data_IF_382835028337
#
_entry.id   IF_382835028337
#
_cell.length_a   1.000
_cell.length_b   1.000
_cell.length_c   1.000
_cell.angle_alpha   90.00
_cell.angle_beta   90.00
_cell.angle_gamma   90.00
#
_symmetry.space_group_name_H-M   'P 1'
#
loop_
_entity.id
_entity.type
_entity.pdbx_description
1 polymer ?
#
# COMPACT_ATOMS: atom_id res chain seq x y z
N UNK A 1 -1.86 -1.19 23.69
CA UNK A 1 -0.67 -1.51 24.19
C UNK A 1 0.12 -0.05 23.74
N UNK A 2 0.85 0.63 24.78
CA UNK A 2 1.08 2.18 24.24
C UNK A 2 1.66 2.30 23.45
N UNK A 3 1.94 3.38 22.58
CA UNK A 3 2.27 4.31 21.55
C UNK A 3 2.82 5.00 21.30
N UNK A 4 2.22 6.13 21.81
CA UNK A 4 2.83 7.56 22.21
C UNK A 4 2.10 8.70 22.74
N UNK A 5 2.98 9.18 23.68
CA UNK A 5 2.28 10.65 24.18
C UNK A 5 1.88 12.10 23.27
N UNK A 6 0.36 11.79 23.08
CA UNK A 6 0.19 13.32 22.41
C UNK A 6 0.69 14.36 22.67
N UNK A 7 0.98 15.12 24.14
CA UNK A 7 1.48 16.16 24.77
C UNK A 7 2.86 16.19 23.87
N UNK A 8 3.66 15.17 23.68
CA UNK A 8 5.09 15.23 23.56
C UNK A 8 5.12 15.53 21.87
N UNK A 9 4.06 15.96 21.46
CA UNK A 9 4.12 15.65 19.95
C UNK A 9 3.80 17.07 19.50
N UNK A 10 4.80 18.17 18.59
CA UNK A 10 5.75 17.97 18.00
C UNK A 10 6.90 17.81 18.74
N UNK A 11 7.61 17.00 19.20
CA UNK A 11 9.11 16.91 19.57
C UNK A 11 9.18 15.52 20.40
N UNK A 12 9.60 14.56 21.48
CA UNK A 12 10.20 13.79 21.71
C UNK A 12 9.97 12.66 21.61
N UNK A 13 8.08 12.30 21.73
CA UNK A 13 7.55 11.44 20.74
C UNK A 13 7.41 11.27 18.94
N UNK A 14 8.17 12.14 18.20
CA UNK A 14 8.14 11.89 16.83
C UNK A 14 8.70 10.60 16.22
N UNK A 15 9.35 10.31 16.85
CA UNK A 15 10.12 8.67 16.49
C UNK A 15 9.31 7.92 16.52
N UNK A 16 8.58 7.77 17.96
CA UNK A 16 7.63 6.68 17.91
C UNK A 16 6.42 6.90 17.19
N UNK A 17 6.18 7.86 16.90
CA UNK A 17 4.78 8.11 16.15
C UNK A 17 5.45 7.57 14.69
N UNK A 18 6.16 8.44 13.97
CA UNK A 18 6.89 8.07 12.89
C UNK A 18 6.86 6.07 12.49
N UNK A 19 7.62 5.92 13.83
CA UNK A 19 8.27 4.15 13.51
C UNK A 19 6.55 3.34 13.43
N UNK A 20 4.97 3.86 14.22
CA UNK A 20 4.32 3.46 14.16
C UNK A 20 3.59 3.21 12.88
N UNK A 21 3.17 4.91 12.32
CA UNK A 21 3.05 5.33 11.24
C UNK A 21 3.51 4.12 9.95
N UNK A 22 4.69 3.89 9.68
CA UNK A 22 5.60 3.14 9.12
C UNK A 22 5.08 1.44 8.88
N UNK A 23 5.33 1.33 10.26
CA UNK A 23 5.17 -0.46 10.23
C UNK A 23 3.70 -0.76 9.94
N UNK A 24 3.05 0.15 10.27
CA UNK A 24 1.67 -0.26 10.79
C UNK A 24 0.83 0.14 9.33
N UNK A 25 1.13 0.69 8.61
CA UNK A 25 0.47 1.45 7.15
C UNK A 25 1.05 1.73 6.32
N UNK A 26 2.39 1.48 6.11
CA UNK A 26 3.50 1.28 5.32
C UNK A 26 3.67 2.78 4.41
N UNK A 27 3.09 4.07 5.32
CA UNK A 27 3.88 4.99 4.90
C UNK A 27 5.54 5.73 5.32
N UNK A 28 5.85 5.44 4.46
CA UNK A 28 7.81 5.44 4.23
C UNK A 28 7.43 7.10 4.55
N UNK A 29 7.17 7.97 3.78
CA UNK A 29 7.52 9.65 3.90
C UNK A 29 6.73 9.95 4.90
N UNK A 30 6.92 9.66 6.00
CA UNK A 30 6.78 10.56 6.99
C UNK A 30 7.61 10.39 7.61
N UNK A 31 8.63 9.66 7.33
CA UNK A 31 10.54 10.17 7.84
C UNK A 31 11.21 11.70 7.87
N UNK A 32 10.29 11.98 6.51
CA UNK A 32 10.83 12.88 6.21
C UNK A 32 9.62 14.19 6.00
N UNK A 33 8.37 14.03 6.70
CA UNK A 33 7.28 14.80 6.88
C UNK A 33 7.37 16.21 8.05
N UNK A 34 6.96 17.00 8.03
CA UNK A 34 6.77 18.43 8.81
C UNK A 34 5.59 17.72 9.71
N UNK A 35 6.20 17.77 10.90
CA UNK A 35 4.87 17.06 11.38
C UNK A 35 4.65 18.75 12.65
N UNK A 36 3.55 18.98 12.47
CA UNK A 36 3.00 20.37 13.10
C UNK A 36 1.76 19.55 13.81
N UNK A 37 1.39 20.65 14.67
CA UNK A 37 -0.02 20.49 15.84
C UNK A 37 -0.23 21.66 15.69
N UNK A 38 -1.55 21.72 15.17
CA UNK A 38 -2.41 22.88 14.67
C UNK A 38 -3.61 23.09 15.96
N UNK A 39 -3.61 22.65 16.89
CA UNK A 39 -3.84 23.02 18.04
C UNK A 39 -4.31 21.99 19.46
N UNK A 40 -4.64 21.49 19.99
CA UNK A 40 -4.48 20.77 21.37
C UNK A 40 -5.39 19.15 20.80
N UNK A 41 -6.08 19.37 19.53
CA UNK A 41 -6.69 18.29 19.06
C UNK A 41 -6.10 17.90 17.67
N UNK A 42 -5.31 18.19 17.47
CA UNK A 42 -5.09 18.04 15.90
C UNK A 42 -3.87 17.77 15.07
N UNK A 43 -2.63 16.75 15.06
CA UNK A 43 -1.86 16.84 14.65
C UNK A 43 -1.82 16.51 13.16
N UNK A 44 -0.78 17.48 12.61
CA UNK A 44 -0.48 17.03 11.13
C UNK A 44 0.70 16.60 10.70
N UNK A 45 1.01 15.66 9.60
CA UNK A 45 2.00 15.24 8.92
C UNK A 45 1.93 15.18 7.45
N UNK A 46 2.68 16.30 7.03
CA UNK A 46 2.52 16.55 5.93
C UNK A 46 3.83 16.68 5.15
N UNK A 47 3.67 16.67 3.98
CA UNK A 47 4.82 16.78 2.40
C UNK A 47 4.08 17.79 1.62
N UNK A 48 4.77 18.36 0.52
CA UNK A 48 3.99 18.88 -0.38
C UNK A 48 3.09 17.98 -1.03
N UNK A 49 2.81 16.78 -0.83
CA UNK A 49 2.31 16.15 -1.74
C UNK A 49 0.95 15.21 -0.93
N UNK A 50 1.99 15.06 0.01
CA UNK A 50 0.98 13.70 1.30
C UNK A 50 0.37 14.34 2.45
N UNK A 51 -0.87 14.30 2.99
CA UNK A 51 -1.40 14.93 4.21
C UNK A 51 -1.78 13.86 5.03
N UNK A 52 -1.49 13.47 5.97
CA UNK A 52 -2.08 12.39 7.24
C UNK A 52 -2.42 13.59 8.61
N UNK A 53 -3.56 13.52 9.17
CA UNK A 53 -3.79 13.81 10.25
C UNK A 53 -4.40 13.48 11.14
N UNK A 54 -3.80 13.02 12.21
CA UNK A 54 -4.56 12.52 13.89
C UNK A 54 -5.37 13.54 14.13
N UNK A 55 -6.34 13.20 14.53
CA UNK A 55 -7.45 13.98 15.86
C UNK A 55 -8.11 13.79 16.83
N UNK A 56 -7.48 14.55 18.06
CA UNK A 56 -8.52 13.63 19.05
C UNK A 56 -9.53 14.11 19.53
N UNK A 57 -10.90 13.64 19.64
CA UNK A 57 -11.68 14.16 20.03
C UNK A 57 -12.05 14.93 21.23
N UNK A 58 -13.09 15.38 21.62
CA UNK A 58 -13.35 16.67 22.73
C UNK A 58 -12.98 15.94 23.96
N UNK A 59 -13.67 14.56 23.98
CA UNK A 59 -13.58 13.78 25.22
C UNK A 59 -12.29 13.46 25.74
N UNK A 60 -11.05 13.54 24.87
CA UNK A 60 -9.88 13.08 25.21
C UNK A 60 -9.77 11.53 25.04
N UNK A 61 -10.66 10.76 24.12
CA UNK A 61 -10.81 9.24 24.81
C UNK A 61 -10.56 8.63 24.09
N UNK A 62 -9.96 9.06 22.12
CA UNK A 62 -10.20 8.68 21.18
C UNK A 62 -9.36 9.69 19.95
N UNK A 63 -8.36 9.10 19.36
CA UNK A 63 -7.54 9.73 18.24
C UNK A 63 -8.15 8.99 17.01
N UNK A 64 -8.83 9.68 16.31
CA UNK A 64 -8.99 9.24 14.50
C UNK A 64 -7.45 9.24 13.77
N UNK A 65 -7.23 8.36 13.01
CA UNK A 65 -6.29 8.41 11.92
C UNK A 65 -6.83 9.04 10.45
N UNK A 66 -6.68 10.20 9.60
CA UNK A 66 -6.94 10.13 8.55
C UNK A 66 -5.77 10.15 7.37
N UNK A 67 -5.80 9.53 6.75
CA UNK A 67 -4.50 9.45 5.30
C UNK A 67 -4.92 9.69 4.29
N UNK A 68 -4.78 10.59 3.41
CA UNK A 68 -5.79 11.29 2.17
C UNK A 68 -6.89 11.63 2.18
N UNK A 69 -7.21 11.85 3.55
CA UNK A 69 -8.62 12.54 3.21
C UNK A 69 -9.61 11.31 3.89
N UNK A 70 -9.27 10.04 4.12
CA UNK A 70 -10.00 8.63 4.11
C UNK A 70 -9.31 8.70 5.71
N UNK A 71 -10.46 8.37 6.30
CA UNK A 71 -10.72 7.59 7.51
C UNK A 71 -9.79 6.39 8.05
N UNK A 72 -8.99 6.24 8.53
CA UNK A 72 -7.91 4.81 8.09
C UNK A 72 -7.58 3.94 9.46
N UNK A 73 -8.03 4.71 10.64
CA UNK A 73 -7.72 3.80 11.76
C UNK A 73 -8.47 5.12 12.93
N UNK A 74 -8.76 4.23 14.29
CA UNK A 74 -9.04 4.88 15.62
C UNK A 74 -7.42 4.29 16.74
N UNK A 75 -7.53 5.06 17.64
CA UNK A 75 -6.57 4.81 18.51
C UNK A 75 -7.48 5.07 19.84
N UNK A 76 -6.88 4.28 20.83
CA UNK A 76 -7.85 5.00 22.19
C UNK A 76 -6.91 5.96 23.04
N UNK A 77 -7.14 6.75 23.22
CA UNK A 77 -6.47 7.84 24.41
C UNK A 77 -7.19 7.70 25.78
N UNK A 78 -5.92 8.04 26.39
CA UNK A 78 -6.22 7.61 28.34
C UNK A 78 -5.26 9.23 28.56
N UNK A 79 -6.02 9.48 29.41
CA UNK A 79 -5.29 11.06 30.25
C UNK A 79 -4.80 9.96 31.66
N UNK A 80 -3.44 10.00 31.74
CA UNK A 80 -2.55 9.86 32.92
C UNK A 80 -1.59 10.74 33.02
N UNK A 81 -1.41 10.77 34.60
CA UNK A 81 -0.62 11.63 35.32
C UNK A 81 -0.80 13.18 34.53
N UNK A 82 -1.91 13.55 34.35
CA UNK A 82 -2.17 14.93 33.41
C UNK A 82 -1.59 14.75 32.11
N UNK A 83 -1.33 13.72 31.56
CA UNK A 83 -0.85 13.72 30.20
C UNK A 83 -1.27 12.64 29.30
N UNK A 84 -1.43 13.05 27.89
CA UNK A 84 -3.02 12.19 27.12
C UNK A 84 -1.61 11.01 26.14
N UNK A 85 -1.90 9.97 26.69
CA UNK A 85 -1.27 8.94 26.04
C UNK A 85 -2.23 8.11 25.05
N UNK A 86 -1.54 7.96 24.04
CA UNK A 86 -2.42 6.61 23.22
C UNK A 86 -1.67 5.26 22.95
N UNK A 87 -3.06 4.59 22.94
CA UNK A 87 -3.06 3.23 22.84
C UNK A 87 -3.53 2.50 21.68
N UNK A 88 -3.32 1.58 20.91
CA UNK A 88 -3.37 0.76 19.75
C UNK A 88 -4.50 -0.54 20.56
N UNK A 89 -5.81 -0.60 20.06
CA UNK A 89 -6.67 -1.58 20.95
C UNK A 89 -5.96 -2.76 20.59
N UNK A 90 -5.64 -3.54 21.32
CA UNK A 90 -5.09 -4.60 21.46
C UNK A 90 -5.68 -5.51 22.42
N UNK A 91 -6.40 -4.89 22.98
CA UNK A 91 -6.91 -5.70 24.13
C UNK A 91 -8.28 -6.27 24.46
N UNK A 92 -8.87 -6.14 23.20
CA UNK A 92 -10.10 -7.15 22.85
C UNK A 92 -9.91 -8.38 22.56
N UNK A 93 -8.14 -8.87 21.88
CA UNK A 93 -8.38 -10.58 21.36
C UNK A 93 -8.03 -11.37 22.36
N UNK A 94 -7.75 -11.26 24.04
CA UNK A 94 -7.17 -11.86 24.82
C UNK A 94 -8.24 -11.80 25.81
N UNK A 95 -9.46 -10.85 26.25
CA UNK A 95 -10.27 -10.98 27.15
C UNK A 95 -11.88 -11.75 26.42
N UNK A 96 -11.97 -11.60 25.38
CA UNK A 96 -13.18 -12.38 24.61
C UNK A 96 -13.15 -13.74 25.03
N UNK A 97 -12.01 -14.31 25.40
CA UNK A 97 -12.34 -15.92 25.66
C UNK A 97 -12.05 -16.53 26.90
N UNK A 98 -12.27 -15.19 27.81
CA UNK A 98 -12.17 -15.62 29.31
C UNK A 98 -13.42 -14.75 29.97
N UNK A 99 -14.18 -13.92 29.61
CA UNK A 99 -15.37 -13.26 30.01
C UNK A 99 -16.64 -13.59 29.26
N UNK A 100 -17.31 -14.65 29.28
CA UNK A 100 -18.68 -14.47 28.86
C UNK A 100 -19.21 -13.76 28.53
N UNK A 101 -19.40 -13.34 27.33
CA UNK A 101 -20.56 -12.56 26.42
C UNK A 101 -20.81 -11.24 27.93
N UNK A 102 -20.70 -9.96 27.24
CA UNK A 102 -21.04 -9.01 27.49
C UNK A 102 -20.61 -8.04 25.97
N UNK A 103 -21.60 -8.70 25.12
CA UNK A 103 -21.36 -7.76 23.85
C UNK A 103 -22.12 -6.81 24.13
N UNK A 104 -21.37 -5.56 23.96
CA UNK A 104 -21.83 -4.17 24.01
C UNK A 104 -20.96 -3.70 22.73
N UNK A 105 -22.23 -4.36 21.08
CA UNK A 105 -22.02 -4.08 20.67
C UNK A 105 -21.60 -2.40 19.87
N UNK A 106 -20.77 -1.82 19.14
CA UNK A 106 -20.93 -0.93 18.04
C UNK A 106 -19.94 -1.53 16.60
N UNK A 107 -21.42 -1.65 15.89
CA UNK A 107 -21.25 -2.11 14.85
C UNK A 107 -20.10 -1.52 13.67
N UNK A 108 -20.60 -1.36 12.29
CA UNK A 108 -20.83 -1.75 10.98
C UNK A 108 -20.68 -1.79 9.61
N UNK A 109 -20.22 -4.20 10.08
CA UNK A 109 -20.13 -4.11 8.29
C UNK A 109 -21.17 -5.80 8.50
N UNK A 110 -20.41 -6.63 9.29
CA UNK A 110 -21.47 -7.48 9.42
C UNK A 110 -23.22 -7.17 9.71
N UNK A 111 -23.81 -6.02 10.35
CA UNK A 111 -25.32 -5.85 10.36
C UNK A 111 -25.59 -5.23 9.02
N UNK A 112 -24.69 -5.17 8.33
CA UNK A 112 -25.13 -4.42 6.87
C UNK A 112 -25.34 -5.92 6.12
N UNK A 113 -24.34 -6.72 6.17
CA UNK A 113 -24.52 -8.17 5.47
C UNK A 113 -25.34 -8.81 5.98
N UNK A 114 -25.70 -8.99 6.93
CA UNK A 114 -26.81 -9.47 7.80
C UNK A 114 -28.29 -8.64 7.70
N UNK A 115 -28.71 -7.50 7.03
CA UNK A 115 -29.69 -7.15 7.14
C UNK A 115 -30.35 -7.58 6.00
N UNK A 116 -29.02 -7.52 5.07
CA UNK A 116 -29.67 -8.51 3.26
C UNK A 116 -29.49 -9.62 3.17
N UNK A 117 -29.18 -10.28 4.21
CA UNK A 117 -29.13 -11.30 4.05
C UNK A 117 -30.35 -11.86 4.77
N UNK A 118 -31.07 -11.58 6.07
CA UNK A 118 -32.39 -11.21 6.82
C UNK A 118 -33.21 -10.99 5.74
N UNK A 119 -33.47 -9.70 5.15
CA UNK A 119 -33.89 -9.24 4.09
C UNK A 119 -34.37 -10.28 2.79
N UNK A 120 -33.12 -11.06 2.42
CA UNK A 120 -33.16 -11.64 1.44
C UNK A 120 -34.59 -13.49 2.22
N UNK A 121 -33.78 -13.47 3.17
CA UNK A 121 -34.34 -14.52 3.92
C UNK A 121 -35.78 -14.19 4.12
N UNK A 122 -36.55 -13.48 4.11
CA UNK A 122 -38.14 -12.81 4.52
C UNK A 122 -38.54 -12.70 3.25
N UNK A 123 -37.92 -12.35 2.09
CA UNK A 123 -38.43 -11.91 1.30
C UNK A 123 -38.63 -13.56 0.19
N UNK A 124 -37.50 -14.71 0.78
CA UNK A 124 -37.88 -15.72 0.01
C UNK A 124 -38.64 -16.95 1.10
N UNK A 125 -39.00 -16.30 1.87
CA UNK A 125 -39.92 -17.21 3.33
C UNK A 125 -41.70 -16.70 2.85
N UNK A 126 -41.29 -15.67 2.44
CA UNK A 126 -42.78 -14.68 2.59
C UNK A 126 -43.15 -15.13 0.88
N UNK A 127 -42.20 -15.45 -0.39
CA UNK A 127 -42.63 -15.84 -1.49
C UNK A 127 -42.83 -17.20 -1.56
N UNK A 128 -42.29 -18.04 -1.00
CA UNK A 128 -42.58 -19.56 -0.46
C UNK A 128 -43.56 -19.85 -0.22
N UNK A 129 -43.69 -19.29 1.33
CA UNK A 129 -44.93 -19.47 2.31
C UNK A 129 -45.88 -18.96 2.04
N UNK A 130 -45.77 -17.65 1.28
CA UNK A 130 -47.12 -16.39 1.30
C UNK A 130 -47.95 -16.65 0.49
N UNK A 131 -47.65 -17.61 -0.42
CA UNK A 131 -48.29 -17.44 -1.90
C UNK A 131 -49.31 -18.90 -1.60
N UNK A 132 -49.21 -20.15 -1.27
CA UNK A 132 -49.97 -21.08 -0.79
C UNK A 132 -50.89 -21.02 0.33
N UNK A 133 -50.51 -20.79 1.85
CA UNK A 133 -51.13 -21.11 2.41
C UNK A 133 -51.82 -20.13 3.60
N UNK A 134 -52.43 -18.79 3.51
CA UNK A 134 -53.07 -17.91 4.55
C UNK A 134 -53.74 -16.93 4.24
N UNK A 135 -54.14 -16.58 2.72
CA UNK A 135 -55.03 -16.06 2.34
C UNK A 135 -54.70 -14.36 3.05
N UNK A 136 -54.01 -13.92 3.84
CA UNK A 136 -53.39 -12.83 4.62
C UNK A 136 -53.24 -11.70 3.75
N UNK A 137 -52.98 -11.90 2.66
CA UNK A 137 -53.15 -10.88 1.18
C UNK A 137 -53.59 -10.54 0.37
N UNK A 138 -54.53 -9.78 -0.44
CA UNK A 138 -55.23 -9.60 -1.89
C UNK A 138 -53.71 -9.73 -2.51
N UNK A 139 -54.09 -10.13 -3.68
CA UNK A 139 -52.83 -9.92 -5.20
C UNK A 139 -52.65 -8.94 -5.58
N UNK A 140 -53.56 -7.70 -5.29
CA UNK A 140 -52.67 -6.38 -5.26
C UNK A 140 -51.72 -5.43 -4.55
N UNK A 141 -51.93 -6.47 -3.13
CA UNK A 141 -50.95 -6.09 -2.39
C UNK A 141 -49.91 -6.82 -1.94
N UNK A 142 -49.79 -8.37 -2.65
CA UNK A 142 -48.44 -8.61 -2.72
C UNK A 142 -47.59 -8.44 -3.68
N UNK A 143 -47.86 -7.84 -4.98
CA UNK A 143 -47.37 -7.19 -6.26
C UNK A 143 -46.74 -5.88 -5.71
N UNK A 144 -47.51 -5.27 -4.99
CA UNK A 144 -47.00 -4.04 -4.45
C UNK A 144 -45.10 -4.55 -3.39
N UNK A 145 -46.00 -5.31 -2.07
CA UNK A 145 -44.69 -5.71 -1.59
C UNK A 145 -43.72 -6.01 -2.10
N UNK A 146 -43.71 -6.97 -3.54
CA UNK A 146 -42.54 -7.60 -4.72
C UNK A 146 -42.01 -6.36 -5.04
N UNK A 147 -42.60 -5.55 -5.85
CA UNK A 147 -42.15 -4.09 -6.07
C UNK A 147 -41.34 -3.24 -5.22
N UNK A 148 -41.56 -2.80 -3.97
CA UNK A 148 -40.89 -2.05 -3.06
C UNK A 148 -39.88 -2.86 -3.08
N UNK A 149 -39.86 -4.54 -2.85
CA UNK A 149 -39.32 -5.20 -2.52
C UNK A 149 -38.02 -5.25 -3.76
N UNK A 150 -38.16 -5.39 -4.85
CA UNK A 150 -37.19 -4.97 -6.35
C UNK A 150 -36.65 -3.65 -5.98
N UNK A 151 -37.24 -2.62 -5.76
CA UNK A 151 -36.64 -1.52 -5.85
C UNK A 151 -35.88 -0.70 -4.79
N UNK A 152 -35.69 -1.84 -3.54
CA UNK A 152 -34.97 -1.47 -2.45
C UNK A 152 -33.26 -2.22 -3.15
N UNK A 153 -33.91 -3.77 -3.03
CA UNK A 153 -32.57 -4.36 -4.03
C UNK A 153 -32.20 -3.33 -5.09
N UNK A 154 -32.60 -2.77 -5.97
CA UNK A 154 -31.82 -2.42 -6.92
C UNK A 154 -31.12 -0.83 -6.24
N UNK A 155 -31.89 -0.37 -5.50
CA UNK A 155 -30.86 0.96 -4.98
C UNK A 155 -29.64 0.54 -4.24
N UNK A 156 -29.85 -0.57 -3.73
CA UNK A 156 -28.46 -1.46 -2.58
C UNK A 156 -27.88 -1.66 -3.42
N UNK A 157 -28.16 -2.56 -4.80
CA UNK A 157 -26.87 -3.11 -5.72
C UNK A 157 -26.68 -1.47 -6.64
N UNK A 158 -27.11 -0.16 -6.59
CA UNK A 158 -26.75 0.88 -7.41
C UNK A 158 -25.77 1.59 -6.25
N UNK A 159 -26.10 1.46 -5.32
CA UNK A 159 -25.26 1.78 -4.22
C UNK A 159 -24.00 0.93 -3.65
N UNK A 160 -23.90 0.04 -3.83
CA UNK A 160 -22.58 -1.16 -3.54
C UNK A 160 -21.79 -0.66 -5.14
N UNK A 161 -22.06 -0.41 -6.37
CA UNK A 161 -21.74 -0.51 -7.46
C UNK A 161 -21.26 1.33 -7.45
N UNK A 162 -21.47 2.46 -6.94
CA UNK A 162 -20.91 3.24 -7.07
C UNK A 162 -20.04 3.29 -5.83
N UNK A 163 -20.00 2.68 -4.68
CA UNK A 163 -18.71 2.82 -3.83
C UNK A 163 -17.50 1.50 -4.12
N UNK A 164 -18.24 0.73 -5.11
CA UNK A 164 -16.89 -0.04 -5.78
C UNK A 164 -16.02 0.91 -6.57
N UNK A 165 -16.93 1.54 -7.53
CA UNK A 165 -16.46 2.51 -8.51
C UNK A 165 -15.62 3.78 -7.73
N UNK A 166 -15.72 4.49 -7.14
CA UNK A 166 -15.18 5.22 -6.13
C UNK A 166 -13.84 4.62 -5.77
N UNK A 167 -13.56 3.12 -4.78
CA UNK A 167 -12.81 2.51 -4.57
C UNK A 167 -11.86 2.26 -5.83
N UNK A 168 -12.42 1.72 -6.95
CA UNK A 168 -11.33 1.18 -8.02
C UNK A 168 -10.90 2.62 -8.78
N UNK A 169 -11.65 4.14 -8.70
CA UNK A 169 -10.82 4.99 -8.84
C UNK A 169 -9.72 5.35 -8.21
N UNK A 170 -9.71 4.83 -7.18
CA UNK A 170 -8.41 5.48 -5.97
C UNK A 170 -7.53 4.50 -6.53
N UNK A 171 -7.94 2.83 -6.28
CA UNK A 171 -7.24 2.11 -6.69
C UNK A 171 -5.66 2.63 -8.08
N UNK A 172 -7.00 3.06 -9.11
CA UNK A 172 -5.86 3.47 -10.81
C UNK A 172 -5.27 4.62 -10.43
N UNK A 173 -5.67 5.42 -9.65
CA UNK A 173 -4.38 6.59 -9.56
C UNK A 173 -3.45 5.84 -8.53
N UNK A 174 -2.98 5.03 -8.00
CA UNK A 174 -1.91 4.75 -7.55
C UNK A 174 -1.25 3.58 -8.03
N UNK A 175 -2.25 3.01 -8.66
CA UNK A 175 -1.34 2.27 -9.74
C UNK A 175 -0.22 3.00 -10.70
N UNK A 176 -0.58 4.08 -11.20
CA UNK A 176 -0.18 5.21 -12.26
C UNK A 176 0.51 5.58 -11.65
N UNK A 177 1.07 6.05 -10.34
CA UNK A 177 2.07 6.45 -9.37
C UNK A 177 3.02 5.60 -9.19
N UNK A 178 2.81 4.46 -9.29
CA UNK A 178 4.04 3.20 -8.63
C UNK A 178 4.72 3.19 -10.12
N UNK A 179 3.82 3.23 -11.12
CA UNK A 179 4.46 3.23 -12.91
C UNK A 179 5.58 3.91 -13.23
N UNK A 180 5.21 5.29 -12.67
CA UNK A 180 6.08 6.55 -13.17
C UNK A 180 7.11 6.73 -12.02
N UNK A 181 7.04 5.98 -10.79
CA UNK A 181 8.22 6.22 -9.89
C UNK A 181 8.83 4.88 -9.91
N UNK A 182 8.59 3.66 -11.05
CA UNK A 182 9.22 2.68 -11.31
C UNK A 182 10.41 3.09 -12.62
N UNK A 183 9.46 3.90 -13.50
CA UNK A 183 10.21 4.67 -14.97
C UNK A 183 11.26 5.45 -14.23
N UNK A 184 11.04 6.51 -13.36
CA UNK A 184 12.34 7.49 -12.86
C UNK A 184 12.99 6.81 -12.23
N UNK A 185 13.11 5.52 -11.62
CA UNK A 185 13.95 5.04 -10.91
C UNK A 185 14.90 4.11 -12.17
N UNK A 186 14.10 3.77 -13.08
CA UNK A 186 15.02 2.92 -14.07
C UNK A 186 15.86 4.21 -14.97
N UNK A 187 15.40 5.09 -15.60
CA UNK A 187 16.24 6.23 -15.75
C UNK A 187 16.96 6.87 -15.21
N UNK A 188 17.01 6.89 -13.63
CA UNK A 188 18.38 7.02 -12.81
C UNK A 188 19.15 6.11 -12.99
N UNK A 189 18.65 4.55 -12.74
CA UNK A 189 20.14 3.28 -13.08
C UNK A 189 20.50 3.42 -14.40
N UNK A 190 19.57 3.94 -15.48
CA UNK A 190 20.16 4.14 -16.95
C UNK A 190 21.18 4.93 -17.06
N UNK A 191 20.57 6.40 -16.81
CA UNK A 191 21.79 7.40 -16.39
C UNK A 191 23.65 7.24 -15.82
N UNK A 192 23.04 6.33 -14.48
CA UNK A 192 24.56 6.17 -13.47
C UNK A 192 24.53 4.99 -14.24
N UNK A 193 24.47 3.96 -14.79
CA UNK A 193 25.01 3.02 -15.54
C UNK A 193 25.97 3.89 -16.49
N UNK A 194 24.83 4.74 -17.30
CA UNK A 194 25.86 5.35 -18.74
C UNK A 194 27.42 6.34 -18.17
N UNK A 195 26.86 6.86 -16.85
CA UNK A 195 28.06 7.84 -16.63
C UNK A 195 29.22 7.02 -15.94
N UNK A 196 29.29 6.01 -15.44
CA UNK A 196 29.88 4.70 -15.11
C UNK A 196 31.00 3.87 -16.45
N UNK A 197 29.89 3.71 -17.47
CA UNK A 197 30.41 3.32 -18.91
C UNK A 197 31.11 4.36 -19.65
N UNK A 198 31.06 5.73 -19.73
CA UNK A 198 31.78 6.86 -20.01
C UNK A 198 32.94 6.68 -19.05
N UNK A 199 32.84 6.75 -18.00
CA UNK A 199 34.04 6.52 -16.90
C UNK A 199 35.07 5.48 -17.32
N UNK A 200 34.76 4.49 -17.80
CA UNK A 200 35.10 3.25 -18.16
C UNK A 200 35.95 3.17 -19.52
N UNK A 201 35.05 3.73 -20.63
CA UNK A 201 35.17 3.96 -22.04
C UNK A 201 36.62 4.95 -22.19
N UNK A 202 36.21 5.79 -21.41
CA UNK A 202 37.98 7.15 -21.01
C UNK A 202 38.59 6.78 -20.68
N UNK A 203 39.11 5.27 -19.56
CA UNK A 203 40.52 4.72 -19.14
C UNK A 203 40.64 3.32 -19.59
N UNK A 204 39.64 2.52 -20.84
CA UNK A 204 40.05 1.79 -21.62
C UNK A 204 40.47 2.20 -22.95
N UNK A 205 40.19 3.35 -23.84
CA UNK A 205 40.55 3.73 -25.08
C UNK A 205 41.69 3.59 -25.42
N UNK A 206 42.48 4.91 -24.48
CA UNK A 206 43.78 4.48 -24.79
C UNK A 206 44.69 3.31 -24.59
N UNK A 207 44.15 2.21 -23.68
CA UNK A 207 44.56 1.02 -23.64
C UNK A 207 44.39 -0.14 -24.90
N UNK A 208 43.32 0.28 -25.39
CA UNK A 208 43.08 -0.87 -26.14
C UNK A 208 43.57 -0.02 -27.35
N UNK A 209 43.90 1.07 -27.55
CA UNK A 209 44.27 1.67 -28.91
C UNK A 209 45.92 1.13 -28.83
N UNK A 210 46.42 1.08 -27.71
CA UNK A 210 47.98 1.06 -27.54
C UNK A 210 48.43 -0.38 -27.98
N UNK A 211 47.20 -1.95 -27.40
CA UNK A 211 47.42 -2.74 -27.93
C UNK A 211 47.56 -3.68 -29.40
N UNK A 212 46.87 -2.73 -30.01
CA UNK A 212 46.68 -2.94 -31.51
C UNK A 212 47.93 -3.06 -32.41
N UNK A 213 48.80 -2.09 -32.17
CA UNK A 213 49.96 -1.98 -32.96
C UNK A 213 51.04 -3.35 -32.57
N UNK A 214 50.77 -3.77 -31.14
CA UNK A 214 51.58 -4.86 -30.68
C UNK A 214 51.14 -6.19 -30.92
N UNK A 215 49.86 -6.42 -31.10
CA UNK A 215 49.24 -7.79 -31.76
C UNK A 215 49.30 -7.85 -33.39
N UNK A 216 49.71 -6.69 -33.96
CA UNK A 216 50.11 -6.53 -35.32
C UNK A 216 51.48 -7.17 -35.68
N UNK A 217 52.33 -6.39 -34.42
CA UNK A 217 53.89 -6.93 -34.66
C UNK A 217 53.80 -7.94 -33.95
N UNK A 218 53.06 -8.86 -33.21
CA UNK A 218 53.39 -10.10 -33.01
C UNK A 218 52.66 -11.03 -33.85
N UNK A 219 51.75 -10.48 -34.79
CA UNK A 219 51.48 -11.58 -36.21
C UNK A 219 52.58 -11.72 -36.82
N UNK A 220 52.86 -10.49 -37.21
CA UNK A 220 54.38 -10.52 -38.23
C UNK A 220 55.41 -11.15 -37.75
N UNK A 221 55.83 -11.61 -36.59
CA UNK A 221 56.56 -12.62 -36.07
C UNK A 221 56.09 -14.27 -36.01
N UNK A 222 54.89 -13.97 -36.09
CA UNK A 222 54.59 -15.59 -36.18
C UNK A 222 54.67 -16.15 -37.30
N UNK A 223 54.09 -15.34 -38.37
CA UNK A 223 54.16 -15.63 -39.74
C UNK A 223 56.03 -15.86 -40.09
N UNK A 224 56.36 -14.65 -39.72
CA UNK A 224 58.27 -15.03 -40.07
C UNK A 224 58.28 -16.64 -39.63
N UNK A 225 58.14 -16.75 -38.02
CA UNK A 225 58.68 -17.91 -37.27
C UNK A 225 57.98 -19.27 -38.12
N UNK A 226 56.74 -18.99 -38.90
CA UNK A 226 56.67 -20.10 -39.62
C UNK A 226 57.28 -20.71 -41.18
N UNK A 227 57.08 -19.79 -41.34
CA UNK A 227 58.12 -20.07 -42.99
C UNK A 227 59.48 -20.48 -42.18
N UNK A 228 60.60 -19.75 -41.02
CA UNK A 228 61.51 -19.84 -40.88
C UNK A 228 61.57 -21.85 -40.38
N UNK A 229 60.44 -22.18 -39.70
CA UNK A 229 60.47 -23.38 -39.38
C UNK A 229 59.95 -24.69 -40.20
N UNK A 230 59.53 -24.14 -41.28
CA UNK A 230 59.03 -24.74 -42.80
C UNK A 230 60.33 -24.81 -43.57
N UNK A 231 61.31 -23.88 -43.79
CA UNK A 231 62.54 -24.17 -44.04
C UNK A 231 63.68 -24.87 -43.39
N UNK A 232 63.82 -24.89 -42.00
CA UNK A 232 64.33 -26.02 -41.32
C UNK A 232 63.91 -27.40 -41.73
N UNK A 233 62.33 -27.65 -41.66
CA UNK A 233 62.00 -28.97 -41.85
C UNK A 233 62.01 -29.25 -43.28
N UNK A 234 61.82 -28.48 -44.29
CA UNK A 234 62.18 -28.65 -45.87
C UNK A 234 64.18 -29.17 -45.79
N UNK A 235 65.22 -28.72 -45.08
CA UNK A 235 66.22 -29.17 -45.58
C UNK A 235 66.96 -30.50 -44.54
N UNK A 236 66.11 -31.39 -43.55
CA UNK A 236 66.76 -32.38 -43.23
C UNK A 236 65.75 -33.61 -43.51
N UNK A 237 64.91 -33.40 -44.76
CA UNK A 237 64.00 -34.43 -45.74
C UNK A 237 65.19 -34.67 -46.84
N UNK A 238 66.40 -33.80 -46.97
CA UNK A 238 66.69 -34.43 -47.96
C UNK A 238 68.55 -35.02 -47.80
N UNK A 239 68.72 -36.30 -47.08
CA UNK A 239 70.09 -37.14 -46.84
C UNK A 239 69.83 -37.88 -46.63
#
# INVERSE_FOLDING_TARGET
MYLFNWDNIPGKDDGKLIEHLEQKYGVDWVRTAKIEKSNDYEIRIFTEKNLLTLKLNNEKTKVTLTINNVITDEFIAKIENSKVNIYTDVEQEKQDIRRGVKLENRYPYSMLGGLVLAGLIVVFVMGYYGTQSAGIFSPREAFFVIGASILILTAASAYLLFTLRNTVSVLKIHEEELQSMRDTMQERRISSLESTRSGATTSLGPRVAALEPQLATLETRVTSLEQKGVSQLGRKSGG
#
